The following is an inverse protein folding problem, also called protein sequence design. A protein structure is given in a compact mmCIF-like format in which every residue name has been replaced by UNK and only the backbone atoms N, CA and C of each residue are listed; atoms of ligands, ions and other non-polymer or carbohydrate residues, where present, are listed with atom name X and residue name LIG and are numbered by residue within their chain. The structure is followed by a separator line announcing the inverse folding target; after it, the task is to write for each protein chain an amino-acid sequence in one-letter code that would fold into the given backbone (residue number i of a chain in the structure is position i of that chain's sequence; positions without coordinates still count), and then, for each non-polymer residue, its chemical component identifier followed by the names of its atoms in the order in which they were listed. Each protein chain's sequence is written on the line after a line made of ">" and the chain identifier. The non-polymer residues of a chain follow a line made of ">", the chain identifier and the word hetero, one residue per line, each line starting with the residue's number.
data_IF_947014599814
#
_entry.id   IF_947014599814
#
_cell.length_a   1.000
_cell.length_b   1.000
_cell.length_c   1.000
_cell.angle_alpha   90.00
_cell.angle_beta   90.00
_cell.angle_gamma   90.00
#
_symmetry.space_group_name_H-M   'P 1'
#
loop_
_entity.id
_entity.type
_entity.pdbx_description
1 polymer ?
#
# COMPACT_ATOMS: atom_id res chain seq x y z
N UNK A 1 -0.72 15.59 -12.10
CA UNK A 1 -0.53 15.17 -13.82
C UNK A 1 -0.60 16.17 -15.17
N UNK A 2 -0.15 16.35 -16.17
CA UNK A 2 -0.31 16.92 -17.11
C UNK A 2 -1.51 16.57 -18.17
N UNK A 3 -1.29 14.75 -18.17
CA UNK A 3 -1.85 14.12 -19.13
C UNK A 3 -2.01 12.75 -18.52
N UNK A 4 -2.46 11.77 -18.75
CA UNK A 4 -2.51 10.13 -18.10
C UNK A 4 -1.38 9.21 -18.34
N UNK A 5 0.08 10.27 -18.99
CA UNK A 5 1.28 9.33 -19.43
C UNK A 5 2.21 10.58 -19.17
N UNK A 6 1.97 12.07 -18.48
CA UNK A 6 2.82 12.98 -18.15
C UNK A 6 2.61 13.28 -17.10
N UNK A 7 3.49 13.31 -16.18
CA UNK A 7 3.55 13.60 -14.89
C UNK A 7 3.62 15.68 -15.29
N UNK A 8 2.75 16.51 -14.13
CA UNK A 8 3.23 17.74 -14.20
C UNK A 8 3.79 17.91 -12.67
N UNK A 9 4.75 18.69 -12.60
CA UNK A 9 5.79 18.73 -11.44
C UNK A 9 6.94 17.85 -10.94
N UNK A 10 7.53 18.07 -9.99
CA UNK A 10 8.47 17.31 -9.42
C UNK A 10 8.15 15.97 -8.57
N UNK A 11 8.54 14.58 -8.91
CA UNK A 11 8.36 13.49 -8.02
C UNK A 11 8.77 14.02 -6.38
N UNK A 12 7.23 13.27 -5.76
CA UNK A 12 7.85 13.90 -4.07
C UNK A 12 7.76 11.98 -3.67
N UNK A 13 8.75 11.63 -2.85
CA UNK A 13 9.50 10.58 -1.82
C UNK A 13 8.50 10.63 -1.02
N UNK A 14 7.70 9.59 -0.97
CA UNK A 14 6.66 9.21 0.14
C UNK A 14 7.41 8.43 1.15
N UNK A 15 7.47 7.46 1.02
CA UNK A 15 8.28 6.11 1.52
C UNK A 15 9.24 5.73 0.99
N UNK A 16 10.08 4.90 1.68
CA UNK A 16 11.37 4.32 1.69
C UNK A 16 11.58 2.89 2.58
N UNK A 17 12.03 1.87 1.89
CA UNK A 17 11.79 0.82 2.62
C UNK A 17 12.92 1.13 3.99
N UNK A 18 12.52 0.80 5.29
CA UNK A 18 13.19 1.05 6.44
C UNK A 18 13.23 0.37 7.78
N UNK A 19 11.89 -0.62 7.51
CA UNK A 19 11.60 -1.48 8.68
C UNK A 19 11.85 -2.66 8.28
N UNK A 20 12.08 -3.22 9.25
CA UNK A 20 12.90 -5.32 8.96
C UNK A 20 11.85 -5.87 8.19
N UNK A 21 10.54 -5.55 8.03
CA UNK A 21 9.42 -5.87 7.55
C UNK A 21 9.16 -5.57 5.91
N UNK A 22 10.30 -4.74 6.01
CA UNK A 22 10.18 -4.31 4.53
C UNK A 22 11.36 -4.88 3.55
N UNK A 23 12.60 -4.86 4.32
CA UNK A 23 13.31 -5.43 3.62
C UNK A 23 13.91 -7.27 3.42
N UNK A 24 13.29 -7.60 3.90
CA UNK A 24 13.49 -9.06 3.61
C UNK A 24 13.37 -9.93 2.09
N UNK A 25 14.83 -10.40 2.29
CA UNK A 25 15.15 -10.73 0.94
C UNK A 25 15.70 -9.51 0.06
N UNK A 26 14.93 -8.56 -0.83
CA UNK A 26 14.88 -7.05 -1.00
C UNK A 26 14.04 -6.04 -0.09
N UNK A 27 15.12 -4.73 -0.45
CA UNK A 27 14.29 -3.69 0.25
C UNK A 27 13.84 -3.01 -0.78
N UNK A 28 12.10 -3.25 -0.47
CA UNK A 28 11.39 -2.89 -1.44
C UNK A 28 9.97 -2.18 -1.08
N UNK A 29 9.59 -1.12 -1.31
CA UNK A 29 8.16 -0.30 -1.71
C UNK A 29 7.61 -0.42 -2.73
N UNK A 30 6.59 -1.20 -3.35
CA UNK A 30 5.97 -1.54 -4.94
C UNK A 30 4.56 -1.19 -4.93
N UNK A 31 3.87 -1.26 -5.88
CA UNK A 31 2.30 -1.58 -6.02
C UNK A 31 1.44 -0.89 -4.83
N UNK A 32 1.77 0.21 -5.36
CA UNK A 32 0.86 1.02 -4.51
C UNK A 32 -0.70 0.90 -5.03
N UNK A 33 -1.33 1.18 -3.87
CA UNK A 33 -2.98 1.66 -4.28
C UNK A 33 -3.95 2.29 -3.46
N UNK A 34 -5.13 2.97 -4.23
CA UNK A 34 -5.50 4.81 -3.60
C UNK A 34 -6.73 4.02 -2.91
N UNK A 35 -6.75 4.46 -1.84
CA UNK A 35 -8.55 4.44 -1.33
C UNK A 35 -8.46 5.47 -0.40
N UNK A 36 -9.81 5.89 -0.73
CA UNK A 36 -10.28 7.02 -0.01
C UNK A 36 -11.40 6.94 1.08
N UNK A 37 -11.54 6.86 2.36
CA UNK A 37 -12.46 6.92 3.29
C UNK A 37 -12.37 7.71 3.97
N UNK A 38 -14.01 8.52 5.05
CA UNK A 38 -13.57 9.72 5.68
C UNK A 38 -13.07 10.70 5.33
N UNK A 39 -12.53 11.43 6.39
CA UNK A 39 -11.31 12.62 5.98
C UNK A 39 -10.03 11.81 5.62
N UNK A 40 -10.24 10.86 5.34
CA UNK A 40 -8.43 10.12 5.06
C UNK A 40 -7.92 9.83 3.28
N UNK A 41 -7.03 9.93 3.17
CA UNK A 41 -6.74 9.00 2.33
C UNK A 41 -5.78 7.94 2.02
N UNK A 42 -5.71 6.91 1.62
CA UNK A 42 -4.70 5.55 2.25
C UNK A 42 -3.88 5.66 1.25
N UNK A 43 -2.85 5.29 1.10
CA UNK A 43 -1.97 4.48 -0.01
C UNK A 43 -1.32 2.96 0.82
N UNK A 44 -2.21 2.20 0.22
CA UNK A 44 -1.16 0.77 0.28
C UNK A 44 -0.25 0.69 -0.19
N UNK A 45 0.82 -0.34 -0.09
CA UNK A 45 2.38 -0.56 -0.94
C UNK A 45 2.89 -1.84 -0.82
N UNK A 46 2.90 -2.67 -1.31
CA UNK A 46 4.07 -4.04 -0.96
C UNK A 46 5.49 -3.71 -0.30
N UNK A 47 6.05 -4.60 0.44
CA UNK A 47 7.28 -4.50 0.48
C UNK A 47 7.63 -6.58 0.74
N UNK A 48 9.12 -6.21 0.91
CA UNK A 48 10.12 -7.40 0.80
C UNK A 48 10.28 -8.05 -0.19
N UNK A 49 10.79 -9.40 -0.79
CA UNK A 49 10.67 -10.24 -1.70
C UNK A 49 9.00 -10.64 -2.15
N UNK A 50 9.17 -10.88 -3.47
CA UNK A 50 7.66 -11.36 -3.67
C UNK A 50 7.29 -13.01 -3.16
N UNK A 51 7.93 -13.49 -2.08
CA UNK A 51 7.67 -14.71 -1.49
C UNK A 51 6.95 -14.61 0.13
N UNK A 52 6.89 -15.47 0.71
CA UNK A 52 6.32 -15.85 1.69
C UNK A 52 6.46 -14.26 2.81
N UNK A 53 7.48 -13.55 2.57
CA UNK A 53 7.82 -12.39 3.21
C UNK A 53 7.02 -11.42 2.92
N UNK A 54 6.27 -11.57 1.48
CA UNK A 54 5.74 -10.26 1.01
C UNK A 54 4.25 -9.54 1.82
N UNK A 55 4.42 -8.36 1.97
CA UNK A 55 3.51 -8.01 2.94
C UNK A 55 2.75 -6.70 2.36
N UNK A 56 1.66 -6.18 3.06
CA UNK A 56 1.26 -4.61 2.64
C UNK A 56 1.48 -3.84 3.86
N UNK A 57 1.98 -2.30 3.27
CA UNK A 57 2.35 -1.02 4.31
C UNK A 57 1.31 -0.64 4.10
N UNK A 58 1.35 0.45 4.96
CA UNK A 58 0.05 1.46 4.49
C UNK A 58 0.39 3.16 4.94
N UNK A 59 0.82 3.50 4.13
CA UNK A 59 0.34 5.69 4.47
C UNK A 59 -0.62 5.78 4.28
N UNK A 60 -1.18 7.08 5.45
CA UNK A 60 -2.26 7.58 5.01
C UNK A 60 -1.80 9.37 5.33
N UNK A 61 -2.39 10.31 5.11
CA UNK A 61 -3.02 11.43 5.43
C UNK A 61 -4.30 12.10 5.25
N UNK A 62 -4.39 12.74 6.19
CA UNK A 62 -5.33 14.23 5.90
C UNK A 62 -5.77 14.30 4.56
N UNK A 63 -7.48 14.48 3.96
CA UNK A 63 -7.79 14.38 2.60
C UNK A 63 -7.70 16.35 2.15
N UNK A 64 -7.58 16.88 3.24
CA UNK A 64 -7.12 18.39 3.16
C UNK A 64 -5.82 18.93 3.39
N UNK A 65 -5.18 18.14 3.66
CA UNK A 65 -3.56 18.30 3.70
C UNK A 65 -2.69 18.32 2.75
N UNK A 66 -2.06 19.10 1.96
CA UNK A 66 -0.99 18.74 0.76
C UNK A 66 -0.16 17.81 0.73
N UNK A 67 -0.81 16.80 -0.22
CA UNK A 67 -0.28 15.49 -0.74
C UNK A 67 1.33 15.54 -1.35
N UNK A 68 1.67 16.34 -1.39
CA UNK A 68 3.13 17.15 -2.03
C UNK A 68 4.52 17.30 -0.90
N UNK A 69 3.48 17.59 0.30
CA UNK A 69 4.45 17.84 1.58
C UNK A 69 4.59 16.32 2.39
N UNK A 70 6.16 15.43 2.20
CA UNK A 70 5.99 14.21 3.07
C UNK A 70 5.57 14.26 4.42
N UNK A 71 5.82 15.10 5.09
CA UNK A 71 5.69 15.41 6.28
C UNK A 71 4.43 15.51 6.84
N UNK A 72 3.43 15.50 5.85
CA UNK A 72 2.02 15.20 6.23
C UNK A 72 1.14 13.74 6.31
N UNK A 73 2.52 13.06 5.81
CA UNK A 73 2.00 11.08 5.67
C UNK A 73 2.78 10.73 6.79
N UNK A 74 1.73 9.96 7.53
CA UNK A 74 2.05 8.74 8.18
C UNK A 74 2.61 7.74 7.66
N UNK A 75 3.45 7.09 8.24
CA UNK A 75 3.58 5.58 7.76
C UNK A 75 3.03 4.81 8.91
N UNK A 76 2.70 3.44 8.64
CA UNK A 76 2.30 2.12 9.19
C UNK A 76 3.63 1.64 9.58
N UNK A 77 3.87 1.38 11.55
CA UNK A 77 5.21 0.94 11.72
C UNK A 77 5.01 -0.56 11.51
N UNK A 78 4.12 -1.55 11.12
CA UNK A 78 3.54 -2.99 10.91
C UNK A 78 3.19 -3.19 10.06
N UNK A 79 3.00 -4.23 9.30
CA UNK A 79 2.71 -4.22 8.05
C UNK A 79 1.03 -4.25 8.40
N UNK A 80 -0.10 -4.10 7.76
CA UNK A 80 -1.39 -3.89 7.61
C UNK A 80 -2.01 -5.11 7.22
N UNK A 81 -0.92 -5.99 6.49
CA UNK A 81 -1.76 -7.21 5.87
C UNK A 81 -0.06 -7.85 5.52
N UNK A 82 -0.34 -9.37 5.78
CA UNK A 82 0.80 -10.31 5.62
C UNK A 82 0.54 -11.83 5.70
N UNK A 83 1.30 -12.35 5.68
CA UNK A 83 1.36 -14.14 5.66
C UNK A 83 0.55 -14.41 6.59
N UNK A 84 -0.41 -15.23 6.58
CA UNK A 84 -1.46 -15.57 7.77
C UNK A 84 -0.86 -17.84 7.58
N UNK A 85 -0.05 -17.98 8.53
CA UNK A 85 0.42 -19.26 8.39
C UNK A 85 -0.81 -20.40 8.64
N UNK A 86 -1.54 -19.92 9.77
CA UNK A 86 -2.71 -20.82 9.94
C UNK A 86 -3.52 -21.08 8.63
N UNK A 87 -4.13 -19.75 8.17
CA UNK A 87 -4.41 -19.87 6.68
C UNK A 87 -4.11 -20.45 5.30
N UNK A 88 -2.88 -20.61 5.48
CA UNK A 88 -2.15 -21.19 4.77
C UNK A 88 -2.27 -19.92 3.04
N UNK A 89 -2.19 -18.83 3.70
CA UNK A 89 -2.42 -17.62 2.85
C UNK A 89 -0.86 -17.07 2.82
N UNK A 90 -0.19 -17.05 2.09
CA UNK A 90 1.69 -16.86 2.04
C UNK A 90 1.98 -15.55 0.95
N UNK A 91 2.29 -15.04 1.38
CA UNK A 91 2.77 -13.24 0.94
C UNK A 91 1.83 -12.55 0.21
N UNK A 92 0.75 -12.01 0.89
CA UNK A 92 -0.22 -11.30 0.13
C UNK A 92 0.13 -9.80 0.07
N UNK A 93 -0.01 -9.48 -1.69
CA UNK A 93 0.20 -7.91 -1.86
C UNK A 93 -0.10 -7.74 -2.93
N UNK A 94 0.27 -6.92 -3.48
CA UNK A 94 -0.11 -5.92 -4.89
C UNK A 94 -1.44 -5.40 -4.97
N UNK A 95 -2.24 -5.21 -4.29
CA UNK A 95 -3.21 -5.10 -4.21
C UNK A 95 -3.86 -3.76 -5.06
N UNK A 96 -5.11 -4.25 -5.11
CA UNK A 96 -5.88 -3.12 -6.02
C UNK A 96 -7.07 -3.13 -4.82
N UNK A 97 -8.45 -1.65 -5.15
CA UNK A 97 -9.43 -1.47 -4.49
C UNK A 97 -10.47 -1.08 -5.56
N UNK A 98 -11.74 -1.92 -4.99
CA UNK A 98 -12.85 -1.71 -5.91
C UNK A 98 -14.56 -1.48 -5.17
N UNK A 99 -15.18 -0.54 -5.90
CA UNK A 99 -16.09 -0.57 -5.39
C UNK A 99 -17.18 -1.80 -5.29
N UNK A 100 -17.75 -2.51 -4.16
CA UNK A 100 -18.88 -3.39 -4.06
C UNK A 100 -19.90 -2.80 -4.54
N UNK A 101 -20.99 -3.57 -5.59
CA UNK A 101 -22.07 -3.25 -6.24
C UNK A 101 -23.00 -3.24 -5.09
N UNK A 102 -22.81 -3.24 -3.64
CA UNK A 102 -23.77 -3.37 -2.45
C UNK A 102 -23.61 -2.91 -1.16
N UNK A 103 -23.91 -2.07 -1.14
CA UNK A 103 -23.61 -1.34 0.60
C UNK A 103 -22.60 -0.34 0.56
N UNK A 104 -22.08 0.44 -0.31
CA UNK A 104 -20.84 1.30 0.27
C UNK A 104 -19.63 0.66 0.48
N UNK A 105 -19.96 -0.41 0.60
CA UNK A 105 -18.38 -1.36 1.00
C UNK A 105 -17.40 -1.10 -0.15
N UNK A 106 -16.08 -0.99 0.41
CA UNK A 106 -14.98 -1.28 -1.22
C UNK A 106 -14.10 -2.18 -0.26
N UNK A 107 -14.00 -2.99 -1.37
CA UNK A 107 -13.84 -4.27 -1.03
C UNK A 107 -11.59 -4.48 -1.66
N UNK A 108 -10.62 -5.00 -0.98
CA UNK A 108 -9.51 -5.17 -1.56
C UNK A 108 -9.75 -6.52 -2.25
N UNK A 109 -8.78 -6.26 -3.47
CA UNK A 109 -8.28 -7.34 -4.13
C UNK A 109 -6.55 -7.80 -3.86
N UNK A 110 -5.93 -8.48 -3.63
CA UNK A 110 -4.68 -9.22 -3.40
C UNK A 110 -4.34 -10.50 -3.86
N UNK A 111 -2.75 -10.51 -4.47
CA UNK A 111 -2.97 -11.83 -4.68
C UNK A 111 -1.44 -12.85 -3.57
N UNK A 112 -1.96 -13.63 -3.03
CA UNK A 112 -1.27 -14.65 -2.10
C UNK A 112 -1.22 -16.33 -2.82
N UNK A 113 -0.05 -16.68 -2.07
CA UNK A 113 -0.23 -17.91 -2.58
C UNK A 113 -0.71 -19.37 -1.99
N UNK A 114 -1.24 -20.41 -2.39
CA UNK A 114 -1.98 -21.19 -1.84
C UNK A 114 -1.42 -22.35 -1.93
N UNK A 115 -0.50 -23.12 -0.51
CA UNK A 115 0.34 -24.04 -0.61
C UNK A 115 -0.62 -25.14 0.46
#
# INVERSE_FOLDING_TARGET
>A
MANPWTLKGEPVMLSKPEFDWECRGFKVNEGPAVLMHGDKLFISYSASATDENYCMGLLWIDRQADPLQPANWHKAPQPVFRTSYENRQYGPGHNSFYPNAGRGRCAGVSRAELH
#
